data_IF_357965234217
#
_entry.id   IF_357965234217
#
_cell.length_a   1.000
_cell.length_b   1.000
_cell.length_c   1.000
_cell.angle_alpha   90.00
_cell.angle_beta   90.00
_cell.angle_gamma   90.00
#
_symmetry.space_group_name_H-M   'P 1'
#
loop_
_entity.id
_entity.type
_entity.pdbx_description
1 polymer ?
#
# COMPACT_ATOMS: atom_id res chain seq x y z
N UNK A 1 0.43 -43.81 -11.01
CA UNK A 1 -0.21 -43.44 -11.56
C UNK A 1 -1.56 -43.81 -11.59
N UNK A 2 -3.58 -43.64 -10.78
CA UNK A 2 -4.25 -44.18 -10.96
C UNK A 2 -4.70 -44.11 -12.36
N UNK A 3 -5.73 -45.47 -12.52
CA UNK A 3 -6.03 -45.80 -13.99
C UNK A 3 -6.79 -44.73 -14.69
N UNK A 4 -7.53 -43.84 -14.02
CA UNK A 4 -8.24 -42.76 -14.20
C UNK A 4 -7.04 -41.53 -15.05
N UNK A 5 -6.57 -41.02 -13.77
CA UNK A 5 -5.46 -40.19 -14.49
C UNK A 5 -4.71 -40.38 -15.86
N UNK A 6 -4.15 -41.70 -15.87
CA UNK A 6 -3.61 -42.13 -17.62
C UNK A 6 -4.98 -41.81 -18.15
N UNK A 7 -6.01 -41.97 -18.44
CA UNK A 7 -6.53 -42.01 -19.64
C UNK A 7 -7.08 -40.42 -19.36
N UNK A 8 -7.42 -39.82 -18.43
CA UNK A 8 -7.41 -38.39 -18.78
C UNK A 8 -6.51 -38.11 -19.12
N UNK A 9 -5.81 -37.92 -19.26
CA UNK A 9 -4.21 -37.46 -19.54
C UNK A 9 -4.16 -37.73 -21.28
N UNK A 10 -4.61 -39.14 -21.79
CA UNK A 10 -4.89 -39.90 -22.96
C UNK A 10 -5.57 -39.11 -23.99
N UNK A 11 -6.71 -38.85 -22.94
CA UNK A 11 -8.02 -38.26 -23.86
C UNK A 11 -7.45 -36.56 -23.97
N UNK A 12 -6.73 -35.69 -22.89
CA UNK A 12 -6.26 -34.75 -23.46
C UNK A 12 -5.40 -34.54 -24.78
N UNK A 13 -4.53 -35.14 -24.55
CA UNK A 13 -3.29 -35.15 -25.97
C UNK A 13 -3.62 -35.79 -27.31
N UNK A 14 -4.69 -36.76 -27.50
CA UNK A 14 -5.11 -37.65 -28.20
C UNK A 14 -5.85 -36.77 -29.23
N UNK A 15 -5.65 -37.26 -30.69
CA UNK A 15 -5.97 -36.67 -32.49
C UNK A 15 -7.26 -37.06 -32.18
N UNK A 16 -8.00 -36.37 -32.35
CA UNK A 16 -10.00 -36.60 -31.64
C UNK A 16 -10.22 -36.18 -33.38
N UNK A 17 -10.97 -37.40 -34.01
CA UNK A 17 -11.80 -37.24 -34.89
C UNK A 17 -12.27 -35.64 -35.50
N UNK A 18 -12.96 -35.13 -34.05
CA UNK A 18 -13.60 -33.56 -34.41
C UNK A 18 -12.68 -32.53 -33.85
N UNK A 19 -12.43 -31.84 -35.01
CA UNK A 19 -11.50 -30.75 -34.77
C UNK A 19 -11.95 -29.84 -33.86
N UNK A 20 -13.18 -29.33 -33.84
CA UNK A 20 -14.36 -28.24 -33.36
C UNK A 20 -13.89 -28.64 -31.51
N UNK A 21 -14.02 -29.84 -31.06
CA UNK A 21 -13.97 -30.20 -29.71
C UNK A 21 -12.76 -29.64 -28.85
N UNK A 22 -11.79 -30.03 -29.98
CA UNK A 22 -10.42 -29.73 -29.45
C UNK A 22 -10.33 -28.29 -29.28
N UNK A 23 -10.93 -27.51 -30.31
CA UNK A 23 -10.32 -26.05 -30.57
C UNK A 23 -11.66 -25.74 -29.47
N UNK A 24 -12.76 -25.93 -28.88
CA UNK A 24 -13.40 -25.08 -27.70
C UNK A 24 -12.57 -25.73 -26.53
N UNK A 25 -11.98 -26.78 -26.35
CA UNK A 25 -11.44 -27.19 -24.89
C UNK A 25 -10.16 -26.10 -24.87
N UNK A 26 -9.72 -25.99 -26.31
CA UNK A 26 -8.34 -25.34 -26.22
C UNK A 26 -8.72 -24.15 -25.84
N UNK A 27 -9.48 -23.23 -26.25
CA UNK A 27 -10.28 -22.02 -25.70
C UNK A 27 -10.76 -21.51 -24.57
N UNK A 28 -11.11 -22.68 -23.72
CA UNK A 28 -11.49 -22.99 -22.35
C UNK A 28 -9.94 -22.59 -21.83
N UNK A 29 -8.92 -23.42 -22.03
CA UNK A 29 -7.85 -23.52 -21.44
C UNK A 29 -7.14 -22.20 -21.56
N UNK A 30 -6.74 -21.73 -22.62
CA UNK A 30 -6.60 -20.25 -23.15
C UNK A 30 -7.23 -19.22 -22.08
N UNK A 31 -8.48 -19.06 -22.27
CA UNK A 31 -9.35 -17.97 -21.14
C UNK A 31 -8.71 -18.03 -19.81
N UNK A 32 -8.51 -19.51 -18.99
CA UNK A 32 -8.08 -19.89 -17.94
C UNK A 32 -6.32 -19.02 -17.91
N UNK A 33 -5.80 -19.44 -18.78
CA UNK A 33 -4.19 -19.17 -18.48
C UNK A 33 -4.10 -17.19 -19.07
N UNK A 34 -4.91 -16.69 -19.45
CA UNK A 34 -4.92 -15.64 -19.60
C UNK A 34 -5.57 -14.94 -18.36
N UNK A 35 -6.83 -15.73 -17.58
CA UNK A 35 -7.41 -15.26 -16.47
C UNK A 35 -5.99 -15.14 -15.39
N UNK A 36 -5.20 -16.21 -15.29
CA UNK A 36 -4.03 -16.66 -14.53
C UNK A 36 -3.37 -15.38 -14.09
N UNK A 37 -2.48 -15.75 -16.27
CA UNK A 37 -1.55 -14.44 -16.37
C UNK A 37 -2.07 -13.17 -15.21
N UNK A 38 -3.22 -12.39 -15.54
CA UNK A 38 -3.54 -11.52 -15.47
C UNK A 38 -3.45 -11.06 -13.48
N UNK A 39 -4.33 -12.19 -12.82
CA UNK A 39 -4.39 -12.09 -11.80
C UNK A 39 -2.90 -12.14 -11.27
N UNK A 40 -2.15 -12.70 -11.50
CA UNK A 40 -0.49 -13.42 -11.59
C UNK A 40 0.15 -11.58 -11.16
N UNK A 41 0.38 -10.86 -12.48
CA UNK A 41 0.71 -9.47 -12.95
C UNK A 41 -0.20 -8.15 -12.20
N UNK A 42 -1.17 -8.04 -11.73
CA UNK A 42 -2.36 -7.28 -11.13
C UNK A 42 -1.80 -7.14 -9.82
N UNK A 43 -2.05 -8.40 -9.39
CA UNK A 43 -1.29 -8.66 -7.59
C UNK A 43 0.06 -7.73 -7.23
N UNK A 44 1.04 -8.53 -8.60
CA UNK A 44 2.59 -8.46 -8.41
C UNK A 44 2.61 -6.94 -8.53
N UNK A 45 1.97 -5.52 -9.31
CA UNK A 45 1.40 -4.75 -9.49
C UNK A 45 1.26 -4.07 -8.06
N UNK A 46 0.21 -4.59 -7.25
CA UNK A 46 -0.33 -3.65 -6.67
C UNK A 46 0.96 -3.63 -5.06
N UNK A 47 1.54 -5.17 -5.38
CA UNK A 47 2.80 -5.31 -4.21
C UNK A 47 3.59 -4.46 -4.61
N UNK A 48 4.34 -4.19 -5.50
CA UNK A 48 4.98 -3.13 -6.15
C UNK A 48 4.90 -1.70 -5.76
N UNK A 49 3.83 -1.22 -6.27
CA UNK A 49 2.89 0.27 -5.43
C UNK A 49 3.25 0.29 -3.86
N UNK A 50 2.85 -0.90 -3.56
CA UNK A 50 2.72 -0.97 -1.85
C UNK A 50 4.29 -0.50 -1.29
N UNK A 51 5.63 -1.05 -1.74
CA UNK A 51 6.62 -1.31 -1.53
C UNK A 51 6.90 0.25 -1.89
N UNK A 52 6.84 0.62 -3.42
CA UNK A 52 7.02 1.91 -3.46
C UNK A 52 6.82 3.44 -2.55
N UNK A 53 5.26 3.25 -2.10
CA UNK A 53 4.91 4.32 -1.48
C UNK A 53 5.31 4.08 0.12
N UNK A 54 5.63 2.43 0.29
CA UNK A 54 6.19 2.68 2.04
C UNK A 54 7.96 3.19 1.64
N UNK A 55 8.60 3.03 0.52
CA UNK A 55 9.69 4.16 0.61
C UNK A 55 10.15 5.10 0.69
N UNK A 56 8.96 6.04 0.32
CA UNK A 56 8.65 7.41 0.06
C UNK A 56 8.18 7.88 1.60
N UNK A 57 7.53 6.69 2.04
CA UNK A 57 7.14 7.20 3.88
C UNK A 57 8.62 7.37 4.55
N UNK A 58 9.07 6.05 4.09
CA UNK A 58 10.57 6.49 4.94
C UNK A 58 11.80 7.09 5.41
N UNK A 59 11.52 8.44 4.16
CA UNK A 59 12.78 9.64 4.36
C UNK A 59 12.20 10.61 5.37
N UNK A 60 11.08 10.42 5.28
CA UNK A 60 10.36 11.87 6.02
C UNK A 60 9.99 11.63 7.72
N UNK A 61 9.23 10.13 7.54
CA UNK A 61 8.84 9.88 8.75
C UNK A 61 9.49 9.09 9.93
N UNK A 62 9.55 9.39 11.04
CA UNK A 62 10.38 8.88 12.36
C UNK A 62 9.95 7.30 12.09
N UNK A 63 11.17 6.69 12.70
CA UNK A 63 11.02 5.13 13.06
C UNK A 63 10.07 4.66 14.06
N UNK A 64 9.87 5.31 15.08
CA UNK A 64 8.95 5.27 16.00
C UNK A 64 8.12 6.39 16.71
N UNK A 65 6.67 6.92 16.48
CA UNK A 65 6.26 7.88 16.98
C UNK A 65 5.29 7.66 18.33
N UNK A 66 5.39 8.33 19.18
CA UNK A 66 4.59 7.98 19.90
C UNK A 66 3.84 9.09 20.38
N UNK A 67 2.64 8.64 20.41
CA UNK A 67 1.10 9.82 20.89
C UNK A 67 0.40 8.66 21.90
N UNK A 68 -0.42 9.78 22.67
CA UNK A 68 -1.26 9.82 23.36
C UNK A 68 -2.48 9.01 22.89
N UNK A 69 -3.73 7.77 23.61
CA UNK A 69 -4.39 7.05 23.13
C UNK A 69 -5.72 8.35 23.14
N UNK A 70 -5.73 8.88 24.54
CA UNK A 70 -6.96 9.43 24.81
C UNK A 70 -6.34 11.03 25.03
N UNK A 71 -6.87 11.92 24.43
CA UNK A 71 -6.28 13.27 24.34
C UNK A 71 -5.50 13.81 23.28
N UNK A 72 -5.28 14.65 23.11
CA UNK A 72 -4.37 15.37 21.87
C UNK A 72 -2.90 15.53 22.39
N UNK A 73 -2.72 15.97 23.29
CA UNK A 73 -1.31 16.46 24.23
C UNK A 73 -0.80 15.61 25.59
N UNK A 74 0.41 15.83 25.63
CA UNK A 74 0.78 15.12 26.72
C UNK A 74 2.39 15.76 27.26
N UNK A 75 3.26 15.65 28.76
CA UNK A 75 3.84 16.46 28.93
C UNK A 75 5.20 15.15 28.79
N UNK A 76 6.81 16.26 28.84
CA UNK A 76 7.30 15.19 28.85
C UNK A 76 7.72 14.39 30.02
N UNK A 77 7.56 14.67 31.26
CA UNK A 77 7.71 14.11 32.36
C UNK A 77 6.25 12.48 32.47
N UNK A 78 5.41 13.03 31.71
CA UNK A 78 3.89 11.60 31.08
C UNK A 78 4.99 10.36 30.88
N UNK A 79 5.79 10.45 29.82
CA UNK A 79 6.83 9.80 29.07
C UNK A 79 7.85 9.46 29.52
N UNK A 80 8.54 10.29 30.74
CA UNK A 80 9.96 10.09 31.39
C UNK A 80 11.23 10.13 30.09
N UNK A 81 10.99 11.38 29.24
CA UNK A 81 11.72 11.60 28.24
C UNK A 81 13.22 11.49 28.34
N UNK A 82 13.48 11.68 30.00
CA UNK A 82 14.96 11.50 30.10
C UNK A 82 15.65 10.09 30.29
N UNK A 83 14.72 9.34 30.47
CA UNK A 83 15.01 8.14 30.69
C UNK A 83 14.82 7.47 29.62
N UNK A 84 13.72 7.71 28.70
CA UNK A 84 14.08 6.92 27.00
C UNK A 84 14.81 7.67 26.32
N UNK A 85 15.81 9.12 26.24
CA UNK A 85 17.06 9.28 25.74
C UNK A 85 18.48 8.30 25.88
N UNK A 86 18.36 7.53 27.26
CA UNK A 86 19.15 6.58 27.45
C UNK A 86 18.54 5.26 26.93
N UNK A 87 17.83 4.08 26.39
CA UNK A 87 17.28 3.27 26.23
C UNK A 87 18.51 2.64 24.71
N UNK A 88 19.05 1.99 25.19
CA UNK A 88 20.08 1.57 23.90
C UNK A 88 19.46 1.16 22.63
N UNK A 89 19.50 1.64 21.52
CA UNK A 89 18.80 1.41 20.69
C UNK A 89 17.93 2.72 19.62
N UNK A 90 18.07 3.74 20.86
CA UNK A 90 17.16 4.90 20.14
C UNK A 90 18.62 5.85 20.15
N UNK A 91 18.79 6.39 18.93
CA UNK A 91 19.74 7.67 18.34
C UNK A 91 19.32 9.04 18.42
N UNK A 92 18.41 9.50 18.38
CA UNK A 92 17.95 10.68 18.53
C UNK A 92 16.05 10.82 18.95
N UNK A 93 16.25 11.46 19.71
CA UNK A 93 14.42 12.04 20.03
C UNK A 93 13.90 13.42 19.94
N UNK A 94 12.97 13.96 19.32
CA UNK A 94 12.41 15.37 18.66
C UNK A 94 11.01 15.02 19.31
N UNK A 95 10.59 16.42 19.97
CA UNK A 95 9.43 16.76 20.70
C UNK A 95 8.47 17.21 19.46
N UNK A 96 7.51 17.27 19.27
CA UNK A 96 6.53 17.51 17.90
C UNK A 96 5.26 18.19 19.02
N UNK A 97 5.33 19.57 18.15
CA UNK A 97 3.92 20.12 18.18
C UNK A 97 3.49 19.83 16.85
N UNK A 98 2.27 19.51 16.53
CA UNK A 98 1.95 19.65 14.88
C UNK A 98 0.14 19.39 15.24
N UNK A 99 -0.15 20.57 14.42
CA UNK A 99 -1.38 20.90 14.46
C UNK A 99 -2.22 21.73 13.34
N UNK A 100 -3.63 22.01 13.35
CA UNK A 100 -3.91 22.37 11.92
C UNK A 100 -4.35 24.45 12.15
N UNK A 101 -3.58 24.85 11.02
CA UNK A 101 -3.78 26.32 10.81
C UNK A 101 -3.93 26.84 9.63
N UNK A 102 -4.58 27.71 9.82
CA UNK A 102 -4.34 28.63 8.38
C UNK A 102 -3.20 29.59 8.22
N UNK A 103 -2.79 29.32 6.53
CA UNK A 103 -1.54 30.52 6.26
C UNK A 103 -2.15 31.53 5.47
N UNK A 104 -1.39 32.71 5.49
CA UNK A 104 -1.65 33.86 4.98
C UNK A 104 -0.62 34.08 4.44
N UNK A 105 -0.49 34.49 2.75
CA UNK A 105 0.56 35.15 2.18
C UNK A 105 0.66 36.35 1.26
N UNK A 106 0.31 37.34 0.79
CA UNK A 106 -0.03 38.13 0.70
C UNK A 106 -1.40 38.21 0.56
N UNK A 107 -2.55 37.87 -0.74
CA UNK A 107 -3.48 37.86 -0.99
C UNK A 107 -4.22 36.52 -0.96
N UNK A 108 -3.58 35.44 -0.36
CA UNK A 108 -3.55 34.11 -0.58
C UNK A 108 -3.52 33.07 0.52
N UNK A 109 -4.81 32.57 1.02
CA UNK A 109 -5.18 31.85 1.94
C UNK A 109 -5.15 30.42 1.74
N UNK A 110 -4.54 29.52 2.77
CA UNK A 110 -4.69 28.37 2.70
C UNK A 110 -4.47 27.38 3.71
N UNK A 111 -5.57 26.35 4.10
CA UNK A 111 -5.09 25.47 5.57
C UNK A 111 -4.07 24.53 5.34
N UNK A 112 -3.54 24.06 6.36
CA UNK A 112 -2.46 23.60 6.55
C UNK A 112 -1.92 22.86 7.62
N UNK A 113 -0.79 22.44 7.86
CA UNK A 113 -0.22 21.67 9.21
C UNK A 113 0.45 22.19 9.21
N UNK A 114 0.90 23.20 10.84
CA UNK A 114 2.04 23.67 11.74
C UNK A 114 2.82 22.16 12.03
N UNK A 115 3.89 21.70 11.52
CA UNK A 115 4.59 20.90 12.27
C UNK A 115 5.87 21.62 13.23
N UNK A 116 5.75 22.00 14.73
CA UNK A 116 6.50 22.53 15.81
C UNK A 116 7.77 21.41 15.88
N UNK A 117 9.26 21.84 15.44
CA UNK A 117 9.84 20.81 15.68
C UNK A 117 11.51 21.22 16.61
N UNK A 118 12.25 20.26 17.27
CA UNK A 118 13.46 20.60 17.74
C UNK A 118 14.51 20.80 16.76
N UNK A 119 15.37 21.56 16.02
CA UNK A 119 16.25 22.02 15.75
C UNK A 119 17.73 20.27 15.38
N UNK A 120 17.30 20.02 16.11
CA UNK A 120 17.66 18.07 15.83
C UNK A 120 16.68 17.06 14.83
N UNK A 121 15.87 17.51 14.29
CA UNK A 121 14.77 17.28 13.46
C UNK A 121 15.73 16.97 12.07
N UNK A 122 16.27 18.30 11.60
CA UNK A 122 16.72 18.29 10.11
C UNK A 122 17.56 16.51 10.18
N UNK A 123 18.78 16.47 11.80
CA UNK A 123 19.32 15.46 11.68
C UNK A 123 18.73 13.96 11.55
N UNK A 124 17.54 13.98 12.45
CA UNK A 124 17.01 12.77 12.35
C UNK A 124 16.15 12.56 11.30
N UNK A 125 15.67 13.00 10.17
CA UNK A 125 14.77 12.84 9.05
C UNK A 125 16.12 13.07 7.79
N UNK A 126 15.53 12.87 6.83
CA UNK A 126 16.67 12.96 5.67
C UNK A 126 15.84 14.20 4.71
N UNK A 127 15.49 15.05 5.87
CA UNK A 127 14.64 16.26 5.40
C UNK A 127 15.26 17.21 4.59
N UNK A 128 16.73 17.35 5.01
CA UNK A 128 17.71 18.53 4.19
C UNK A 128 17.80 17.94 2.83
N UNK A 129 17.98 16.41 2.36
CA UNK A 129 18.30 15.64 1.15
C UNK A 129 17.01 16.27 0.18
N UNK A 130 15.84 16.45 1.16
CA UNK A 130 14.64 16.58 0.18
C UNK A 130 14.40 17.80 -0.54
N UNK A 131 15.70 18.70 0.05
CA UNK A 131 15.32 20.54 -0.17
C UNK A 131 15.17 20.63 -1.57
N UNK A 132 14.21 21.12 -2.30
CA UNK A 132 14.49 21.95 -3.45
C UNK A 132 15.43 22.80 -3.79
N UNK A 133 14.82 23.89 -2.41
CA UNK A 133 15.77 24.99 -2.72
C UNK A 133 15.68 25.89 -0.85
N UNK A 134 16.51 26.94 -0.79
CA UNK A 134 17.14 27.27 0.60
C UNK A 134 17.84 25.83 1.59
N UNK A 135 17.48 26.42 2.81
CA UNK A 135 18.01 25.71 3.98
C UNK A 135 17.14 25.24 4.82
N UNK A 136 17.63 24.15 5.57
CA UNK A 136 16.53 23.90 6.43
C UNK A 136 17.55 24.72 8.18
N UNK A 137 16.53 25.95 7.97
CA UNK A 137 16.76 27.02 9.58
C UNK A 137 15.74 27.57 9.80
N UNK A 138 15.41 27.32 11.21
CA UNK A 138 13.62 27.22 12.09
C UNK A 138 14.18 28.68 12.63
N UNK A 139 15.45 28.92 12.99
CA UNK A 139 15.09 30.36 13.87
C UNK A 139 16.69 30.71 13.70
N UNK A 140 17.24 32.35 13.51
CA UNK A 140 17.96 32.96 13.91
C UNK A 140 18.25 34.32 14.28
N UNK A 141 18.48 33.99 15.66
CA UNK A 141 18.56 35.15 16.68
C UNK A 141 17.02 35.18 16.62
N UNK A 142 16.79 36.34 16.79
CA UNK A 142 14.85 36.36 17.44
C UNK A 142 14.28 36.48 15.79
N UNK A 143 14.36 36.05 14.69
CA UNK A 143 13.58 35.73 14.01
C UNK A 143 13.66 34.46 13.52
N UNK A 144 12.50 34.10 13.34
CA UNK A 144 11.76 32.63 13.05
C UNK A 144 11.47 32.62 11.68
N UNK A 145 11.98 31.18 11.14
CA UNK A 145 11.87 30.60 9.73
C UNK A 145 11.17 29.27 9.88
N UNK A 146 10.79 29.07 8.51
CA UNK A 146 10.16 28.14 8.21
C UNK A 146 10.36 27.51 6.67
N UNK A 147 10.36 26.22 6.82
CA UNK A 147 10.57 25.75 5.72
C UNK A 147 9.35 24.68 5.09
N UNK A 148 8.53 25.31 3.94
CA UNK A 148 7.09 24.57 3.44
C UNK A 148 7.38 23.57 2.61
N UNK A 149 6.30 22.82 2.49
CA UNK A 149 6.13 21.91 1.79
C UNK A 149 6.04 22.61 -0.07
N UNK A 150 6.73 21.98 -1.21
CA UNK A 150 6.47 22.48 -2.68
C UNK A 150 5.47 22.64 -3.13
N UNK A 151 4.35 21.55 -2.62
CA UNK A 151 3.00 22.50 -3.04
C UNK A 151 2.24 23.62 -2.28
N UNK A 152 2.53 23.33 -1.17
CA UNK A 152 1.91 24.57 -0.16
C UNK A 152 2.99 25.88 -0.79
N UNK A 153 4.07 26.20 -1.12
CA UNK A 153 4.62 27.18 -1.64
C UNK A 153 4.54 27.00 -3.25
N UNK A 154 3.92 26.21 -4.03
CA UNK A 154 3.38 26.91 -5.54
C UNK A 154 2.43 27.41 -5.07
N UNK A 155 1.00 26.82 -4.39
CA UNK A 155 -0.18 27.52 -3.93
C UNK A 155 -0.30 28.78 -3.77
N UNK A 156 0.05 28.81 -2.53
CA UNK A 156 0.25 30.19 -2.11
C UNK A 156 1.15 31.24 -2.80
N UNK A 157 2.21 30.98 -3.54
CA UNK A 157 3.39 31.68 -4.13
C UNK A 157 4.51 31.83 -3.59
N UNK A 158 4.99 31.84 -2.32
CA UNK A 158 6.31 32.29 -1.70
C UNK A 158 6.68 31.15 -2.35
N UNK A 159 8.36 31.94 -1.36
CA UNK A 159 9.75 31.29 -2.15
C UNK A 159 10.86 31.62 -0.72
N UNK A 160 11.88 31.16 -1.04
CA UNK A 160 13.11 30.93 -0.30
C UNK A 160 13.43 32.31 -0.13
N UNK A 161 13.49 32.94 1.27
CA UNK A 161 14.71 33.89 1.60
C UNK A 161 14.19 35.09 0.79
N UNK A 162 12.63 35.39 0.44
CA UNK A 162 11.92 36.59 0.23
C UNK A 162 11.84 37.09 1.80
N UNK A 163 11.68 38.34 1.33
CA UNK A 163 11.12 39.23 3.33
C UNK A 163 9.93 39.12 2.93
N UNK A 164 9.11 38.78 2.46
CA UNK A 164 7.14 38.66 2.85
C UNK A 164 7.14 37.55 3.67
N UNK A 165 6.70 38.02 4.87
CA UNK A 165 6.25 36.85 6.00
C UNK A 165 5.39 36.10 5.47
N UNK A 166 4.78 35.11 5.98
CA UNK A 166 4.02 33.73 5.62
C UNK A 166 2.81 34.07 7.65
N UNK A 167 2.11 34.38 7.24
CA UNK A 167 0.67 34.80 8.31
C UNK A 167 0.61 33.52 8.64
N UNK A 168 0.49 33.14 9.84
CA UNK A 168 0.13 31.50 10.47
C UNK A 168 -1.40 32.48 11.59
N UNK A 169 -2.67 31.57 11.28
CA UNK A 169 -3.20 31.65 12.06
C UNK A 169 -3.99 30.51 12.74
N UNK A 170 -3.96 30.54 14.13
CA UNK A 170 -4.25 29.30 15.14
C UNK A 170 -5.08 29.64 15.70
N UNK A 171 -6.14 28.75 15.53
CA UNK A 171 -7.77 28.95 16.47
C UNK A 171 -6.85 28.83 18.38
N UNK A 172 -7.31 29.87 18.73
CA UNK A 172 -7.28 30.05 20.34
C UNK A 172 -7.61 28.37 21.26
N UNK A 173 -7.03 28.25 22.04
CA UNK A 173 -7.29 26.93 22.58
C UNK A 173 -8.40 27.09 23.97
N UNK A 174 -8.42 27.95 24.30
CA UNK A 174 -9.40 28.43 25.71
C UNK A 174 -10.52 29.47 24.81
N UNK A 175 -11.70 29.34 24.72
CA UNK A 175 -12.64 29.77 24.27
C UNK A 175 -13.67 30.15 22.94
N UNK A 176 -14.66 30.62 22.89
CA UNK A 176 -15.91 30.22 21.84
C UNK A 176 -15.56 31.30 20.55
N UNK A 177 -15.54 30.62 19.41
CA UNK A 177 -15.48 31.79 18.23
C UNK A 177 -16.31 32.51 18.66
N UNK A 178 -15.79 34.18 18.97
CA UNK A 178 -17.32 35.33 18.70
C UNK A 178 -17.22 35.80 17.29
N UNK A 179 -18.40 34.97 17.05
CA UNK A 179 -19.05 35.41 15.41
C UNK A 179 -18.90 37.06 15.65
N UNK A 180 -19.14 38.13 16.51
CA UNK A 180 -19.06 39.61 15.92
C UNK A 180 -17.32 39.87 15.55
N UNK A 181 -16.44 39.70 16.46
CA UNK A 181 -15.05 39.58 15.89
C UNK A 181 -14.48 38.51 16.14
N UNK A 182 -14.21 37.51 15.01
CA UNK A 182 -13.48 36.49 14.56
C UNK A 182 -12.29 36.73 14.50
N UNK A 183 -11.62 38.01 14.16
CA UNK A 183 -10.35 37.96 14.34
C UNK A 183 -9.65 37.72 15.44
N UNK A 184 -10.16 38.14 16.51
CA UNK A 184 -9.62 37.63 18.42
C UNK A 184 -10.03 36.79 18.74
N UNK A 185 -10.74 35.62 17.76
CA UNK A 185 -10.29 34.17 18.22
C UNK A 185 -9.23 33.21 17.91
N UNK A 186 -8.39 34.23 17.15
CA UNK A 186 -7.44 33.23 16.51
C UNK A 186 -5.97 34.48 17.19
N UNK A 187 -4.92 33.14 17.44
CA UNK A 187 -3.37 33.54 17.56
C UNK A 187 -3.04 33.95 16.57
N UNK A 188 -1.85 34.58 16.30
CA UNK A 188 -1.39 35.14 14.60
C UNK A 188 -0.14 35.21 15.14
N UNK A 189 1.17 34.93 14.25
CA UNK A 189 2.48 34.64 14.47
C UNK A 189 2.79 34.93 12.93
N UNK A 190 3.79 35.23 12.66
CA UNK A 190 4.57 35.59 11.50
C UNK A 190 6.29 35.10 10.95
N UNK A 191 6.29 34.25 10.08
CA UNK A 191 7.63 33.02 9.78
C UNK A 191 7.72 33.97 8.54
N UNK A 192 9.55 33.43 8.14
CA UNK A 192 9.99 34.25 7.07
C UNK A 192 10.33 32.67 6.06
N UNK A 193 10.10 32.14 5.11
CA UNK A 193 10.23 30.69 4.65
C UNK A 193 11.47 30.79 3.98
N UNK A 194 13.16 30.24 4.89
CA UNK A 194 14.19 29.57 4.65
C UNK A 194 14.34 28.68 3.40
N UNK A 195 13.33 27.83 3.27
CA UNK A 195 13.78 26.20 2.69
C UNK A 195 12.11 25.80 2.19
N UNK A 196 12.45 25.16 1.24
CA UNK A 196 11.27 24.36 0.52
C UNK A 196 11.90 22.94 0.34
N UNK A 197 11.02 21.94 0.80
CA UNK A 197 11.23 20.30 0.87
C UNK A 197 9.95 20.04 -0.39
N UNK A 198 10.14 18.78 -1.12
CA UNK A 198 9.57 17.61 -1.61
C UNK A 198 9.75 16.25 -1.64
N UNK A 199 9.06 15.79 -0.68
CA UNK A 199 8.46 14.28 -0.58
C UNK A 199 7.58 13.71 -1.82
N UNK A 200 7.55 14.16 -2.57
CA UNK A 200 6.65 12.84 -3.12
C UNK A 200 5.13 12.81 -3.06
N UNK A 201 4.78 13.69 -1.63
CA UNK A 201 3.36 13.06 -0.60
C UNK A 201 2.51 14.35 -0.62
N UNK A 202 1.64 14.31 -1.12
CA UNK A 202 0.38 15.38 -0.92
C UNK A 202 -0.37 16.09 0.18
N UNK A 203 0.11 14.88 1.20
CA UNK A 203 -0.11 15.18 2.58
C UNK A 203 0.64 16.34 3.48
N UNK A 204 2.35 16.19 2.81
CA UNK A 204 3.42 16.89 3.19
C UNK A 204 3.49 18.61 2.24
N UNK A 205 3.53 17.59 1.19
CA UNK A 205 4.26 18.60 0.04
C UNK A 205 3.21 19.61 -0.25
N UNK A 206 1.58 19.35 -0.15
CA UNK A 206 0.63 20.40 0.02
C UNK A 206 0.44 21.38 1.08
N UNK A 207 0.87 20.92 2.41
CA UNK A 207 0.07 21.36 3.70
C UNK A 207 0.85 21.63 5.06
N UNK A 208 2.10 21.36 4.82
CA UNK A 208 3.24 21.24 5.94
C UNK A 208 4.00 22.29 6.30
N UNK A 209 4.05 23.10 7.43
CA UNK A 209 4.81 23.92 7.15
C UNK A 209 6.08 23.64 8.60
N UNK A 210 6.88 23.10 8.76
CA UNK A 210 7.91 22.81 9.46
C UNK A 210 8.40 24.22 10.03
N UNK A 211 8.13 24.33 11.54
CA UNK A 211 9.05 25.89 12.23
C UNK A 211 9.49 25.37 13.28
N UNK A 212 9.85 26.40 14.29
CA UNK A 212 10.64 26.24 15.52
C UNK A 212 9.55 25.74 16.74
N UNK A 213 9.96 24.76 17.53
CA UNK A 213 9.07 24.36 18.81
C UNK A 213 8.40 24.83 19.49
N UNK A 214 9.12 26.02 19.71
CA UNK A 214 8.94 27.23 20.83
C UNK A 214 7.93 27.96 19.96
N UNK A 215 8.14 28.63 19.03
CA UNK A 215 7.56 28.99 18.21
C UNK A 215 5.56 28.23 18.25
N UNK A 216 6.15 26.94 17.35
CA UNK A 216 4.76 25.89 17.85
C UNK A 216 3.61 26.37 19.24
N UNK A 217 4.86 26.09 20.03
CA UNK A 217 3.91 26.42 21.45
C UNK A 217 3.59 27.42 22.17
N UNK A 218 3.99 28.47 21.30
CA UNK A 218 3.86 30.09 21.87
C UNK A 218 2.19 30.52 20.93
N UNK A 219 2.00 29.75 19.50
CA UNK A 219 0.87 29.50 18.51
C UNK A 219 -0.10 29.16 19.01
N UNK A 220 -0.06 27.69 19.38
CA UNK A 220 -0.65 26.86 19.91
C UNK A 220 -1.18 27.12 21.33
N UNK A 221 -0.94 28.17 22.23
CA UNK A 221 -0.99 28.14 23.60
C UNK A 221 -0.47 27.07 24.40
N UNK A 222 0.52 26.12 24.01
CA UNK A 222 0.90 24.91 24.72
C UNK A 222 1.89 25.43 26.16
N UNK A 223 2.28 24.53 26.98
CA UNK A 223 2.85 25.05 27.81
C UNK A 223 4.49 24.62 27.28
N UNK A 224 5.90 25.35 28.14
CA UNK A 224 6.83 24.82 27.75
C UNK A 224 7.36 23.17 26.81
N UNK A 225 6.79 22.50 27.97
CA UNK A 225 7.13 20.71 28.00
C UNK A 225 5.85 20.15 27.48
N UNK A 226 5.18 20.33 26.56
CA UNK A 226 3.98 19.78 26.18
C UNK A 226 4.02 19.87 25.01
N UNK A 227 3.39 18.74 24.35
CA UNK A 227 4.39 18.19 23.38
C UNK A 227 2.66 17.45 22.51
N UNK A 228 2.49 17.28 21.33
CA UNK A 228 1.39 16.32 20.51
C UNK A 228 2.21 15.09 20.08
N UNK A 229 3.04 15.10 20.06
CA UNK A 229 4.08 13.72 19.30
C UNK A 229 5.16 13.67 20.15
N UNK A 230 6.20 12.43 20.13
CA UNK A 230 7.46 12.04 20.62
C UNK A 230 7.85 11.52 19.14
N UNK A 231 8.85 12.11 18.95
CA UNK A 231 9.32 10.97 17.48
C UNK A 231 10.74 10.70 18.10
N UNK A 232 10.90 9.11 17.06
CA UNK A 232 12.42 8.54 17.35
C UNK A 232 13.06 8.32 16.52
N UNK A 233 14.28 8.54 16.28
CA UNK A 233 15.37 7.60 15.43
C UNK A 233 15.88 6.29 15.92
N UNK A 234 16.16 5.66 15.70
CA UNK A 234 16.69 4.16 16.06
C UNK A 234 17.87 4.06 14.96
N UNK A 235 18.92 3.68 16.06
CA UNK A 235 20.34 3.31 15.66
C UNK A 235 20.65 1.78 14.49
N UNK A 236 19.04 1.17 14.57
CA UNK A 236 18.85 0.39 13.75
C UNK A 236 17.47 -0.24 13.72
N UNK A 237 17.49 -0.30 12.66
CA UNK A 237 15.77 -0.80 11.92
C UNK A 237 15.53 -2.36 12.44
N UNK A 238 16.62 -3.34 12.70
CA UNK A 238 16.50 -4.41 13.27
C UNK A 238 16.18 -4.13 15.15
N UNK A 239 16.36 -3.18 15.64
CA UNK A 239 16.25 -2.96 17.37
C UNK A 239 14.87 -2.56 17.39
N UNK A 240 14.32 -2.13 16.34
CA UNK A 240 12.88 -1.51 16.59
C UNK A 240 11.71 -2.58 17.89
N UNK A 241 11.74 -3.65 17.31
CA UNK A 241 10.88 -4.43 18.43
C UNK A 241 11.36 -4.42 19.65
N UNK A 242 12.34 -4.47 20.08
CA UNK A 242 13.33 -4.43 21.18
C UNK A 242 12.90 -3.45 22.16
N UNK A 243 13.34 -2.28 21.14
CA UNK A 243 12.86 -1.02 22.00
C UNK A 243 12.04 -0.67 21.98
N UNK A 244 10.78 -0.82 20.97
CA UNK A 244 9.18 -0.15 21.57
C UNK A 244 8.50 -1.21 22.61
N UNK A 245 9.04 -2.59 22.71
CA UNK A 245 9.00 -3.24 24.22
C UNK A 245 9.37 -2.39 25.27
N UNK A 246 10.80 -2.30 25.13
CA UNK A 246 11.26 -1.18 26.50
C UNK A 246 10.31 0.28 26.29
N UNK A 247 10.38 0.88 25.28
CA UNK A 247 9.71 2.03 25.42
C UNK A 247 8.16 2.29 25.83
N UNK A 248 7.11 0.52 25.35
CA UNK A 248 6.20 0.23 26.19
C UNK A 248 5.89 0.31 27.67
N UNK A 249 6.96 -0.58 27.75
CA UNK A 249 7.27 -0.77 29.57
C UNK A 249 7.54 0.33 30.56
N UNK A 250 7.99 1.56 29.87
CA UNK A 250 8.26 2.64 30.31
C UNK A 250 7.68 3.53 30.40
N UNK A 251 6.23 3.81 29.22
CA UNK A 251 5.59 4.69 29.09
C UNK A 251 4.16 4.31 29.56
N UNK A 252 4.04 3.25 29.61
CA UNK A 252 2.86 2.38 30.07
C UNK A 252 1.71 2.21 28.88
N UNK A 253 0.56 1.80 29.21
CA UNK A 253 -0.72 1.42 28.49
C UNK A 253 -1.36 3.30 27.72
N UNK A 254 -1.38 4.22 28.64
CA UNK A 254 -1.63 5.45 27.89
C UNK A 254 -1.66 6.18 26.67
N UNK A 255 -0.38 5.43 26.10
CA UNK A 255 0.57 6.21 24.79
C UNK A 255 0.94 4.73 23.66
N UNK A 256 0.32 4.97 22.05
CA UNK A 256 0.29 4.66 21.47
C UNK A 256 2.06 4.75 20.92
N UNK A 257 2.62 3.49 20.29
CA UNK A 257 3.86 3.49 19.57
C UNK A 257 3.40 3.35 18.21
N UNK A 258 3.89 3.74 17.32
CA UNK A 258 3.37 3.72 15.73
C UNK A 258 5.54 3.53 15.20
N UNK A 259 4.81 2.72 14.63
CA UNK A 259 6.14 2.49 13.58
C UNK A 259 6.42 3.50 11.97
N UNK A 260 6.67 3.29 11.26
CA UNK A 260 6.26 4.00 10.02
C UNK A 260 5.14 3.84 9.15
N UNK A 261 5.06 2.23 9.04
CA UNK A 261 3.72 1.42 8.62
C UNK A 261 2.49 1.96 8.66
N UNK A 262 2.75 1.81 10.50
CA UNK A 262 1.29 1.83 11.73
C UNK A 262 1.11 3.69 11.37
N UNK A 263 2.19 4.41 11.29
CA UNK A 263 1.38 5.92 11.01
C UNK A 263 0.96 6.30 9.97
N UNK A 264 0.67 5.45 8.72
CA UNK A 264 0.26 5.59 7.47
C UNK A 264 -0.97 4.09 7.46
N UNK A 265 -1.64 3.86 8.66
CA UNK A 265 -2.26 2.84 8.94
C UNK A 265 -3.67 2.61 7.94
N UNK A 266 -4.45 4.03 7.87
CA UNK A 266 -5.08 4.30 7.30
C UNK A 266 -5.17 4.17 5.39
N UNK A 267 -3.70 4.72 5.29
CA UNK A 267 -3.41 4.50 3.49
C UNK A 267 -3.11 3.06 3.22
N UNK A 268 -2.47 2.45 4.17
CA UNK A 268 -1.98 0.64 3.70
C UNK A 268 -3.45 0.30 4.43
N UNK A 269 -4.34 0.22 4.90
CA UNK A 269 -5.45 -0.26 4.94
C UNK A 269 -6.78 -0.23 3.83
N UNK A 270 -6.53 0.96 3.06
CA UNK A 270 -7.08 1.21 2.14
C UNK A 270 -6.45 0.58 0.74
N UNK A 271 -5.58 0.41 0.61
CA UNK A 271 -4.68 -0.43 -0.37
C UNK A 271 -4.69 -1.80 -0.32
N UNK A 272 -4.99 -2.30 1.12
CA UNK A 272 -4.99 -3.60 0.95
C UNK A 272 -6.57 -4.08 0.71
N UNK A 273 -7.68 -3.22 0.80
CA UNK A 273 -9.07 -3.60 0.47
C UNK A 273 -8.96 -3.02 -1.18
N UNK A 274 -8.38 -1.84 -1.71
CA UNK A 274 -8.48 -2.51 -3.14
C UNK A 274 -7.87 -3.50 -3.80
N UNK A 275 -6.58 -4.32 -3.04
CA UNK A 275 -6.03 -5.13 -3.52
C UNK A 275 -6.93 -6.37 -3.83
N UNK A 276 -7.77 -6.40 -2.51
CA UNK A 276 -8.75 -7.53 -1.74
C UNK A 276 -10.28 -7.17 -3.19
N UNK A 277 -10.69 -5.80 -3.60
CA UNK A 277 -11.36 -6.10 -4.48
C UNK A 277 -11.70 -6.18 -5.95
N UNK A 278 -10.34 -5.94 -6.38
CA UNK A 278 -9.34 -5.84 -7.78
C UNK A 278 -9.61 -7.70 -7.91
N UNK A 279 -8.92 -8.29 -6.52
CA UNK A 279 -8.78 -9.95 -6.44
C UNK A 279 -10.47 -10.34 -6.93
N UNK A 280 -11.16 -9.77 -5.63
CA UNK A 280 -12.28 -10.82 -6.38
C UNK A 280 -13.00 -10.31 -7.37
N UNK A 281 -12.69 -8.97 -8.41
CA UNK A 281 -13.45 -8.83 -9.55
C UNK A 281 -12.86 -9.54 -10.35
N UNK A 282 -11.45 -9.51 -10.49
CA UNK A 282 -10.74 -10.69 -11.30
C UNK A 282 -10.87 -12.09 -11.51
N UNK A 283 -11.16 -12.57 -10.37
CA UNK A 283 -11.55 -14.12 -9.83
C UNK A 283 -12.63 -14.50 -10.36
N UNK A 284 -13.97 -12.99 -9.74
CA UNK A 284 -15.29 -12.97 -11.23
C UNK A 284 -15.08 -13.32 -12.29
N UNK A 285 -14.34 -12.70 -12.65
CA UNK A 285 -14.14 -12.70 -14.62
C UNK A 285 -13.26 -14.06 -15.24
N UNK A 286 -12.39 -14.57 -14.17
CA UNK A 286 -11.94 -15.97 -14.11
C UNK A 286 -12.83 -16.69 -14.13
N UNK A 287 -13.97 -16.83 -13.00
CA UNK A 287 -15.01 -17.60 -12.99
C UNK A 287 -15.82 -17.89 -14.26
N UNK A 288 -16.12 -16.63 -14.95
CA UNK A 288 -16.99 -16.70 -15.74
C UNK A 288 -16.21 -17.54 -17.48
N UNK A 289 -14.86 -17.46 -17.11
CA UNK A 289 -13.65 -18.08 -18.06
C UNK A 289 -13.76 -19.28 -17.84
N UNK A 290 -13.90 -20.42 -16.64
CA UNK A 290 -14.35 -21.44 -16.22
C UNK A 290 -15.49 -21.78 -16.79
N UNK A 291 -16.39 -21.25 -16.74
CA UNK A 291 -17.32 -21.70 -16.79
C UNK A 291 -17.68 -22.32 -18.78
N UNK A 292 -16.68 -22.05 -19.78
CA UNK A 292 -16.74 -22.03 -20.93
C UNK A 292 -16.34 -23.54 -20.56
N UNK A 293 -15.81 -24.20 -19.50
CA UNK A 293 -15.05 -25.78 -19.29
C UNK A 293 -16.59 -26.27 -19.32
N UNK A 294 -17.28 -26.05 -18.43
CA UNK A 294 -19.04 -26.93 -18.43
C UNK A 294 -19.17 -27.18 -19.62
N UNK A 295 -19.47 -26.03 -20.65
CA UNK A 295 -20.20 -26.55 -21.85
C UNK A 295 -19.01 -27.29 -22.94
N UNK A 296 -17.60 -27.36 -22.73
CA UNK A 296 -16.71 -27.99 -23.51
C UNK A 296 -16.58 -29.14 -22.74
N UNK A 297 -16.86 -29.37 -21.79
CA UNK A 297 -16.95 -31.18 -21.10
C UNK A 297 -18.00 -31.65 -21.15
N UNK A 298 -19.12 -30.97 -21.61
CA UNK A 298 -20.53 -31.78 -21.62
C UNK A 298 -20.56 -31.77 -23.06
N UNK A 299 -20.08 -31.33 -24.17
CA UNK A 299 -19.69 -31.64 -25.29
C UNK A 299 -18.74 -33.03 -25.61
N UNK A 300 -17.70 -32.62 -24.70
CA UNK A 300 -16.94 -34.15 -24.89
C UNK A 300 -17.71 -35.44 -24.50
N UNK A 301 -17.96 -35.18 -23.24
CA UNK A 301 -19.17 -36.04 -22.70
C UNK A 301 -20.04 -36.70 -23.80
N UNK A 302 -20.97 -36.44 -24.01
CA UNK A 302 -21.47 -36.47 -25.58
C UNK A 302 -20.65 -37.23 -26.83
N UNK A 303 -19.95 -36.24 -27.38
CA UNK A 303 -18.90 -37.32 -28.44
C UNK A 303 -18.20 -38.47 -27.96
N UNK A 304 -18.22 -38.50 -26.90
CA UNK A 304 -17.70 -39.85 -26.02
C UNK A 304 -18.27 -40.77 -25.26
N UNK A 305 -19.83 -40.89 -26.22
CA UNK A 305 -20.73 -41.71 -25.63
C UNK A 305 -20.36 -43.16 -25.82
N UNK A 306 -19.98 -43.16 -27.06
CA UNK A 306 -19.67 -44.73 -27.59
C UNK A 306 -18.42 -45.51 -26.63
N UNK A 307 -17.31 -44.57 -26.33
CA UNK A 307 -16.31 -44.89 -25.45
C UNK A 307 -16.91 -45.58 -24.17
N UNK A 308 -17.74 -44.36 -23.94
CA UNK A 308 -18.44 -44.60 -22.04
C UNK A 308 -18.97 -45.85 -21.92
N UNK A 309 -19.92 -46.62 -23.37
CA UNK A 309 -20.49 -47.40 -23.47
C UNK A 309 -19.89 -48.68 -23.38
N UNK A 310 -18.52 -48.78 -24.42
CA UNK A 310 -17.53 -49.53 -24.11
C UNK A 310 -17.06 -49.99 -23.30
N UNK A 311 -16.45 -48.58 -21.96
CA UNK A 311 -15.59 -49.29 -20.94
C UNK A 311 -16.96 -49.65 -20.01
N UNK A 312 -18.23 -49.69 -20.01
CA UNK A 312 -19.36 -49.76 -19.37
C UNK A 312 -19.48 -51.25 -19.50
N UNK A 313 -19.77 -52.13 -21.11
CA UNK A 313 -19.05 -53.14 -21.33
C UNK A 313 -18.37 -54.20 -20.69
N UNK A 314 -17.12 -53.02 -20.85
CA UNK A 314 -15.87 -53.87 -19.79
C UNK A 314 -15.89 -53.66 -18.39
N UNK A 315 -17.04 -53.47 -17.88
CA UNK A 315 -17.32 -53.57 -16.30
C UNK A 315 -16.82 -52.29 -15.79
N UNK A 316 -16.81 -51.14 -16.46
CA UNK A 316 -16.53 -50.22 -15.28
C UNK A 316 -17.53 -49.53 -14.58
N UNK A 317 -17.01 -48.99 -13.48
CA UNK A 317 -18.19 -48.53 -12.64
C UNK A 317 -18.57 -46.95 -12.74
N UNK A 318 -19.52 -46.22 -12.92
CA UNK A 318 -20.28 -45.51 -12.97
C UNK A 318 -19.28 -44.36 -12.43
N UNK A 319 -18.52 -44.24 -11.34
CA UNK A 319 -18.16 -43.47 -10.24
C UNK A 319 -16.71 -43.44 -11.08
N UNK A 320 -16.32 -44.91 -12.00
CA UNK A 320 -14.75 -44.32 -12.60
C UNK A 320 -14.91 -43.36 -13.89
N UNK A 321 -15.95 -43.82 -14.64
CA UNK A 321 -16.07 -43.20 -15.87
C UNK A 321 -16.18 -41.39 -15.42
N UNK A 322 -17.06 -41.29 -14.04
CA UNK A 322 -17.26 -40.12 -14.10
C UNK A 322 -15.79 -38.74 -13.29
N UNK A 323 -15.27 -39.88 -12.89
CA UNK A 323 -13.80 -39.54 -12.16
C UNK A 323 -12.95 -39.50 -13.49
N UNK A 324 -13.01 -40.05 -14.72
CA UNK A 324 -11.72 -39.82 -15.42
C UNK A 324 -12.30 -38.25 -16.59
N UNK A 325 -13.96 -38.07 -16.61
CA UNK A 325 -14.34 -36.52 -17.30
C UNK A 325 -13.96 -35.86 -16.34
N UNK A 326 -14.21 -35.99 -14.84
CA UNK A 326 -13.85 -34.99 -14.07
C UNK A 326 -12.60 -34.42 -13.74
N UNK A 327 -11.71 -35.74 -14.29
CA UNK A 327 -10.14 -35.17 -14.21
C UNK A 327 -9.52 -34.46 -15.23
N UNK A 328 -9.90 -35.16 -16.82
CA UNK A 328 -9.72 -34.52 -18.08
C UNK A 328 -10.74 -32.90 -17.88
N UNK A 329 -11.70 -32.32 -17.41
CA UNK A 329 -11.95 -30.92 -17.20
C UNK A 329 -11.33 -30.62 -16.05
N UNK A 330 -10.67 -30.88 -14.85
CA UNK A 330 -9.51 -30.29 -14.08
C UNK A 330 -8.55 -30.02 -14.50
N UNK A 331 -7.74 -31.11 -15.30
CA UNK A 331 -6.73 -31.12 -15.64
C UNK A 331 -6.37 -29.93 -16.92
N UNK A 332 -7.70 -29.61 -17.59
CA UNK A 332 -7.61 -28.03 -18.29
C UNK A 332 -7.62 -26.80 -17.48
N UNK A 333 -8.06 -26.47 -17.09
CA UNK A 333 -7.89 -25.69 -15.76
C UNK A 333 -6.40 -25.59 -15.69
N UNK A 334 -6.69 -26.96 -14.44
CA UNK A 334 -4.59 -27.06 -13.96
C UNK A 334 -3.59 -26.43 -14.75
N UNK A 335 -3.52 -27.19 -16.40
CA UNK A 335 -2.50 -26.75 -17.28
C UNK A 335 -2.61 -25.39 -17.74
N UNK A 336 -3.70 -25.11 -17.52
CA UNK A 336 -4.46 -23.65 -18.15
C UNK A 336 -3.58 -22.56 -17.00
N UNK A 337 -3.81 -22.82 -15.44
CA UNK A 337 -3.44 -22.23 -14.80
C UNK A 337 -2.05 -22.00 -14.64
N UNK A 338 -1.37 -23.15 -14.56
CA UNK A 338 0.46 -23.51 -14.68
C UNK A 338 1.16 -22.34 -16.16
N UNK A 339 0.56 -22.72 -17.03
CA UNK A 339 1.14 -21.63 -18.23
C UNK A 339 0.84 -20.61 -18.02
N UNK A 340 -0.27 -19.98 -17.62
CA UNK A 340 -1.03 -18.46 -17.34
C UNK A 340 0.19 -17.83 -15.79
N UNK A 341 -0.08 -18.40 -15.16
CA UNK A 341 0.90 -18.42 -14.00
C UNK A 341 2.42 -18.21 -14.34
N UNK A 342 3.21 -19.07 -15.17
CA UNK A 342 4.43 -19.06 -15.51
C UNK A 342 4.72 -17.77 -16.27
N UNK A 343 3.43 -17.77 -17.49
CA UNK A 343 3.85 -16.46 -18.58
C UNK A 343 3.77 -14.95 -17.33
N UNK A 344 2.56 -14.76 -16.47
CA UNK A 344 2.46 -13.75 -15.59
C UNK A 344 4.13 -13.32 -14.93
N UNK A 345 4.34 -14.59 -14.36
CA UNK A 345 5.73 -14.20 -13.61
C UNK A 345 6.87 -13.94 -14.55
N UNK A 346 7.28 -14.56 -15.79
CA UNK A 346 7.60 -14.13 -16.46
C UNK A 346 7.56 -12.78 -17.23
N UNK A 347 6.50 -12.06 -17.17
CA UNK A 347 6.55 -10.74 -17.71
C UNK A 347 6.68 -9.87 -16.62
N UNK A 348 6.12 -10.41 -14.86
CA UNK A 348 6.72 -9.46 -14.10
C UNK A 348 8.06 -9.27 -14.19
N UNK A 349 9.31 -10.84 -13.82
CA UNK A 349 10.21 -10.83 -14.15
C UNK A 349 11.08 -9.91 -15.00
N UNK A 350 10.72 -9.90 -16.37
CA UNK A 350 10.94 -9.29 -17.55
C UNK A 350 10.75 -7.54 -17.05
N UNK A 351 9.78 -7.13 -16.61
CA UNK A 351 9.63 -5.58 -16.03
C UNK A 351 10.32 -5.31 -15.21
N UNK A 352 10.85 -6.06 -14.27
CA UNK A 352 10.87 -5.81 -12.92
C UNK A 352 13.09 -5.38 -13.48
N UNK A 353 13.32 -6.52 -14.57
CA UNK A 353 14.53 -6.27 -14.81
C UNK A 353 15.19 -5.51 -16.23
N UNK A 354 14.14 -4.58 -17.35
CA UNK A 354 14.31 -3.98 -18.51
C UNK A 354 13.73 -2.88 -18.06
N UNK A 355 12.16 -3.02 -17.24
CA UNK A 355 11.57 -1.43 -17.27
C UNK A 355 11.05 -1.01 -18.55
N UNK A 356 10.64 -2.10 -18.99
CA UNK A 356 9.85 -1.72 -20.55
C UNK A 356 8.87 -0.69 -20.47
N UNK A 357 7.76 -0.94 -19.23
CA UNK A 357 6.61 -0.15 -18.76
C UNK A 357 7.29 0.88 -17.78
N UNK A 358 7.01 2.13 -18.05
CA UNK A 358 7.41 3.56 -17.41
C UNK A 358 6.29 4.26 -16.95
N UNK A 359 6.19 4.87 -15.95
CA UNK A 359 5.53 5.96 -14.95
C UNK A 359 6.26 7.34 -15.13
N UNK A 360 5.32 8.57 -15.78
CA UNK A 360 6.14 10.01 -15.13
C UNK A 360 6.73 9.99 -13.67
N UNK A 361 7.61 10.13 -13.50
CA UNK A 361 8.10 10.55 -12.30
C UNK A 361 7.92 12.03 -11.45
N UNK A 362 8.15 12.61 -10.53
CA UNK A 362 7.22 13.80 -9.85
C UNK A 362 8.00 14.84 -10.92
N UNK A 363 9.40 14.62 -11.34
CA UNK A 363 9.87 15.31 -12.13
C UNK A 363 9.30 14.82 -13.47
N UNK A 364 9.02 15.67 -14.31
CA UNK A 364 7.98 15.53 -15.83
C UNK A 364 9.09 15.08 -16.87
N UNK A 365 10.01 15.12 -16.73
CA UNK A 365 11.33 14.72 -17.28
C UNK A 365 11.92 12.87 -16.54
N UNK A 366 12.11 12.57 -15.77
CA UNK A 366 12.26 11.41 -15.14
C UNK A 366 10.96 10.13 -15.28
N UNK A 367 11.56 8.75 -15.92
CA UNK A 367 10.55 7.94 -16.38
C UNK A 367 11.33 7.06 -15.32
N UNK A 368 10.42 6.67 -14.55
CA UNK A 368 10.33 5.44 -13.52
C UNK A 368 10.01 3.92 -13.78
N UNK A 369 10.85 3.31 -13.74
CA UNK A 369 9.78 2.19 -14.15
C UNK A 369 8.49 1.53 -12.61
N UNK A 370 7.85 0.82 -13.36
CA UNK A 370 6.24 0.59 -12.92
C UNK A 370 6.62 -0.58 -11.83
N UNK A 371 6.67 -0.17 -10.75
CA UNK A 371 7.05 -1.16 -9.63
C UNK A 371 5.90 -2.26 -9.57
N UNK A 372 6.68 -3.57 -9.97
CA UNK A 372 6.53 -5.02 -10.01
C UNK A 372 6.75 -5.59 -8.58
N UNK A 373 6.56 -6.02 -7.51
CA UNK A 373 7.03 -6.96 -6.33
C UNK A 373 6.44 -8.66 -6.69
N UNK A 374 6.64 -9.63 -6.58
CA UNK A 374 6.52 -10.62 -6.93
C UNK A 374 6.07 -11.09 -5.50
N UNK A 375 4.98 -11.59 -4.62
CA UNK A 375 4.98 -12.72 -3.83
C UNK A 375 4.89 -13.74 -3.92
N UNK A 376 5.58 -14.68 -2.91
CA UNK A 376 5.18 -16.08 -3.70
C UNK A 376 3.58 -17.17 -3.07
N UNK A 377 3.20 -15.92 -1.62
CA UNK A 377 1.93 -16.65 -1.48
C UNK A 377 0.70 -15.97 -2.39
N UNK A 378 1.09 -14.70 -3.35
CA UNK A 378 -0.25 -14.38 -4.24
C UNK A 378 -0.26 -15.58 -5.11
N UNK A 379 0.98 -15.67 -5.68
CA UNK A 379 1.08 -17.02 -7.05
C UNK A 379 0.58 -18.03 -6.06
N UNK A 380 0.98 -18.31 -5.08
CA UNK A 380 -0.10 -20.04 -4.51
C UNK A 380 -1.71 -19.59 -4.57
N UNK A 381 -1.77 -18.58 -4.28
CA UNK A 381 -3.55 -18.13 -3.51
C UNK A 381 -4.45 -17.84 -5.05
N UNK A 382 -3.46 -17.88 -6.47
CA UNK A 382 -4.26 -17.71 -7.89
C UNK A 382 -4.20 -19.32 -8.04
N UNK A 383 -3.60 -20.01 -8.54
CA UNK A 383 -3.21 -21.54 -8.71
C UNK A 383 -4.31 -22.43 -7.67
N UNK A 384 -4.22 -22.17 -6.22
CA UNK A 384 -5.01 -22.47 -5.50
C UNK A 384 -6.60 -22.36 -6.12
N UNK A 385 -7.05 -20.88 -6.04
CA UNK A 385 -7.85 -20.46 -6.49
C UNK A 385 -8.69 -21.25 -7.99
N UNK A 386 -7.89 -21.31 -9.10
CA UNK A 386 -7.84 -21.49 -9.94
C UNK A 386 -7.91 -23.29 -9.82
N UNK A 387 -7.59 -23.96 -9.36
CA UNK A 387 -7.74 -24.92 -9.16
C UNK A 387 -9.07 -25.81 -8.56
N UNK A 388 -9.51 -24.85 -7.25
CA UNK A 388 -10.91 -25.40 -6.76
C UNK A 388 -11.59 -24.94 -7.62
N UNK A 389 -11.95 -23.69 -7.90
CA UNK A 389 -13.13 -23.47 -9.06
C UNK A 389 -13.06 -24.02 -10.61
N UNK A 390 -11.99 -24.48 -10.96
CA UNK A 390 -11.42 -25.49 -11.74
C UNK A 390 -12.63 -26.67 -11.50
N UNK A 391 -12.20 -27.51 -10.21
CA UNK A 391 -12.88 -28.52 -9.43
C UNK A 391 -14.14 -28.68 -9.79
N UNK A 392 -14.47 -27.53 -8.88
CA UNK A 392 -16.25 -26.90 -8.82
C UNK A 392 -16.62 -27.55 -10.35
N UNK A 393 -16.51 -26.51 -11.67
CA UNK A 393 -16.89 -26.52 -12.53
C UNK A 393 -16.72 -27.82 -13.34
N UNK A 394 -15.93 -28.46 -13.29
CA UNK A 394 -15.90 -29.87 -13.85
C UNK A 394 -16.77 -31.02 -13.36
N UNK A 395 -16.91 -30.43 -11.91
CA UNK A 395 -17.54 -31.42 -10.99
C UNK A 395 -19.06 -31.05 -11.62
N UNK A 396 -19.95 -30.43 -12.10
CA UNK A 396 -21.07 -30.07 -12.37
C UNK A 396 -21.45 -31.23 -13.63
N UNK A 397 -20.52 -30.71 -14.73
CA UNK A 397 -21.04 -31.47 -16.22
C UNK A 397 -20.99 -33.01 -15.79
N UNK A 398 -20.00 -33.69 -15.03
CA UNK A 398 -19.67 -34.77 -14.04
C UNK A 398 -20.72 -35.58 -13.72
N UNK A 399 -21.60 -34.71 -12.98
CA UNK A 399 -22.44 -35.62 -11.92
C UNK A 399 -23.60 -36.12 -13.01
N UNK A 400 -24.07 -35.54 -14.59
CA UNK A 400 -25.18 -35.94 -14.93
C UNK A 400 -25.20 -36.43 -16.49
N UNK A 401 -23.77 -37.63 -15.81
CA UNK A 401 -23.49 -38.32 -16.64
C UNK A 401 -24.35 -40.03 -16.06
N UNK A 402 -25.53 -39.86 -17.10
CA UNK A 402 -26.61 -40.72 -17.21
C UNK A 402 -25.90 -42.16 -17.58
N UNK A 403 -25.29 -43.19 -16.84
CA UNK A 403 -24.67 -44.73 -17.46
C UNK A 403 -26.35 -45.75 -17.09
#
# INVERSE_FOLDING_TARGET
MSLSLHIAFRYLISKKSHNAINIISAISGVGVCVGAMALVVILSVFNGFGSLVQGQFSNFDPDLKIQKIEGKTFFAEDVKLSELRKIVGVERVCEVVQENALFQYEDRQETGVVKGVTEDFGKMTDVEKTLLGGEFLLRHGDIDYAVGGVGLAANMGFRHFFNTPIRIYAPQREGQINMANPEGSFMMDYVYCSGIFGVEQAEYDEKMLIVDLQLARELFEYEEDEMTALEIQLSSEKAEKEVREKIQTLIGEGFQIKNRTEQHESYFRIMQVEKWITYLILSFILLIAIFNIIGSLSMLIMDKEDDIKTLRNLGARKSLIQRIFFLEGWLISFVGAIIGVVIGVVLCVIQMYFGLITMPGADMYTMIPYPIELHFIDVLLVLLTITVMGAFCAWIPTRKIEC
#
